data_IF_764512763841
#
_entry.id   IF_764512763841
#
_cell.length_a   1.000
_cell.length_b   1.000
_cell.length_c   1.000
_cell.angle_alpha   90.00
_cell.angle_beta   90.00
_cell.angle_gamma   90.00
#
_symmetry.space_group_name_H-M   'P 1'
#
loop_
_entity.id
_entity.type
_entity.pdbx_description
1 polymer ?
#
# COMPACT_ATOMS: atom_id res chain seq x y z
N UNK A 1 12.10 -7.46 -26.26
CA UNK A 1 10.84 -7.85 -27.18
C UNK A 1 10.02 -8.12 -26.11
N UNK A 2 8.98 -7.90 -25.46
CA UNK A 2 7.77 -8.38 -24.86
C UNK A 2 6.91 -8.96 -25.40
N UNK A 3 7.18 -10.53 -24.73
CA UNK A 3 6.38 -11.68 -25.38
C UNK A 3 4.71 -11.04 -25.46
N UNK A 4 3.91 -11.22 -26.37
CA UNK A 4 2.79 -10.86 -26.58
C UNK A 4 1.82 -10.89 -25.50
N UNK A 5 2.43 -12.02 -24.71
CA UNK A 5 1.32 -12.63 -23.21
C UNK A 5 1.30 -11.48 -22.18
N UNK A 6 2.62 -10.61 -21.50
CA UNK A 6 2.90 -9.85 -21.09
C UNK A 6 2.19 -8.01 -21.23
N UNK A 7 2.12 -7.82 -22.24
CA UNK A 7 1.42 -6.85 -23.31
C UNK A 7 0.09 -6.89 -22.81
N UNK A 8 -0.51 -7.92 -22.19
CA UNK A 8 -1.85 -7.62 -22.21
C UNK A 8 -2.39 -8.17 -20.62
N UNK A 9 -1.68 -8.49 -20.12
CA UNK A 9 -1.72 -8.52 -18.47
C UNK A 9 -2.67 -8.22 -17.85
N UNK A 10 -3.91 -8.57 -17.32
CA UNK A 10 -5.02 -7.73 -16.22
C UNK A 10 -4.73 -8.14 -14.89
N UNK A 11 -4.93 -6.62 -14.64
CA UNK A 11 -4.62 -6.66 -13.27
C UNK A 11 -6.33 -6.42 -12.75
N UNK A 12 -6.73 -6.92 -11.21
CA UNK A 12 -7.38 -6.42 -10.67
C UNK A 12 -7.66 -5.16 -10.18
N UNK A 13 -8.44 -3.75 -10.22
CA UNK A 13 -8.40 -2.56 -9.17
C UNK A 13 -8.58 -3.17 -7.60
N UNK A 14 -7.39 -3.33 -6.94
CA UNK A 14 -7.59 -2.54 -5.31
C UNK A 14 -7.83 -0.94 -5.22
N UNK A 15 -8.10 -1.10 -3.40
CA UNK A 15 -7.80 0.53 -3.32
C UNK A 15 -7.83 0.33 -1.89
N UNK A 16 -6.23 1.11 -1.20
CA UNK A 16 -5.89 1.22 0.11
C UNK A 16 -7.01 2.01 0.52
N UNK A 17 -7.52 1.43 2.02
CA UNK A 17 -8.30 2.93 2.42
C UNK A 17 -7.59 4.23 2.57
N UNK A 18 -6.69 4.31 3.09
CA UNK A 18 -5.63 5.94 3.09
C UNK A 18 -6.26 6.55 2.04
N UNK A 19 -6.85 6.03 1.05
CA UNK A 19 -7.47 6.81 -0.27
C UNK A 19 -8.51 7.69 0.22
N UNK A 20 -8.73 7.38 1.18
CA UNK A 20 -10.14 8.08 1.72
C UNK A 20 -9.56 8.02 3.44
N UNK A 21 -8.39 8.84 4.25
CA UNK A 21 -7.98 8.92 5.37
C UNK A 21 -9.05 10.26 5.77
N UNK A 22 -9.38 11.40 5.06
CA UNK A 22 -9.90 12.70 5.51
C UNK A 22 -10.94 12.24 5.81
N UNK A 23 -11.58 10.92 5.29
CA UNK A 23 -13.00 10.23 5.44
C UNK A 23 -12.87 9.60 7.25
N UNK A 24 -11.60 9.22 7.35
CA UNK A 24 -11.55 8.83 8.71
C UNK A 24 -11.38 6.81 8.82
N UNK A 25 -10.77 6.56 7.47
CA UNK A 25 -10.31 5.07 6.71
C UNK A 25 -8.68 5.06 6.65
N UNK A 26 -8.66 4.12 6.82
CA UNK A 26 -6.78 4.08 6.65
C UNK A 26 -6.14 4.24 8.09
N UNK A 27 -4.76 4.17 8.35
CA UNK A 27 -3.69 4.83 9.08
C UNK A 27 -4.02 6.42 9.18
N UNK A 28 -3.72 7.17 11.01
CA UNK A 28 -3.26 8.47 10.89
C UNK A 28 -2.20 8.95 9.91
N UNK A 29 -2.09 9.94 9.70
CA UNK A 29 -0.80 10.25 9.42
C UNK A 29 -0.05 11.36 10.95
N UNK A 30 1.06 11.56 11.26
CA UNK A 30 1.82 12.97 11.90
C UNK A 30 3.31 13.12 11.75
N UNK A 31 3.39 14.03 11.94
CA UNK A 31 5.05 14.36 12.29
C UNK A 31 5.57 13.88 13.62
N UNK A 32 6.14 13.41 13.76
CA UNK A 32 6.66 12.83 14.56
C UNK A 32 7.86 14.39 15.57
N UNK A 33 8.13 15.10 15.13
CA UNK A 33 8.56 16.47 15.38
C UNK A 33 7.98 17.49 16.25
N UNK A 34 5.98 17.18 16.28
CA UNK A 34 5.41 17.72 16.55
C UNK A 34 4.40 16.62 17.97
N UNK A 35 4.51 15.48 17.86
CA UNK A 35 3.71 14.55 18.74
C UNK A 35 2.42 14.79 18.36
N UNK A 36 1.88 14.79 17.07
CA UNK A 36 0.34 15.05 16.84
C UNK A 36 -0.24 14.20 15.76
N UNK A 37 -0.52 13.39 15.95
CA UNK A 37 -1.47 12.24 14.71
C UNK A 37 -2.63 13.26 14.34
N UNK A 38 -2.72 13.22 13.35
CA UNK A 38 -3.88 14.05 12.62
C UNK A 38 -4.79 12.89 12.35
N UNK A 39 -5.65 12.35 13.13
CA UNK A 39 -6.90 11.29 12.65
C UNK A 39 -8.35 12.29 12.79
N UNK A 40 -8.66 12.06 11.65
CA UNK A 40 -10.00 12.51 11.13
C UNK A 40 -11.32 11.78 11.99
N UNK A 41 -12.72 12.23 12.27
CA UNK A 41 -13.92 11.64 12.45
C UNK A 41 -13.97 10.74 11.19
N UNK A 42 -14.16 9.40 11.91
CA UNK A 42 -14.79 8.05 10.79
C UNK A 42 -15.97 8.39 10.21
N UNK A 43 -16.50 8.82 9.19
CA UNK A 43 -17.58 9.22 8.63
C UNK A 43 -18.05 8.27 7.36
N UNK A 44 -16.92 7.33 6.87
CA UNK A 44 -17.32 6.58 6.01
C UNK A 44 -16.51 5.20 7.23
N UNK A 45 -17.50 4.09 7.33
CA UNK A 45 -17.22 2.78 8.26
C UNK A 45 -17.09 1.66 6.75
N UNK A 46 -16.23 0.51 7.63
CA UNK A 46 -15.98 -0.21 6.27
C UNK A 46 -17.09 -1.22 5.70
N UNK A 47 -18.46 -0.99 6.59
CA UNK A 47 -19.34 -2.05 5.86
C UNK A 47 -20.06 -0.97 4.45
N UNK A 48 -20.10 0.52 4.57
CA UNK A 48 -20.49 1.90 3.92
C UNK A 48 -19.37 1.54 2.39
N UNK A 49 -17.90 1.25 2.85
CA UNK A 49 -16.56 1.75 2.27
C UNK A 49 -17.33 0.53 1.07
N UNK A 50 -16.84 -1.20 1.49
CA UNK A 50 -17.53 -2.83 0.65
C UNK A 50 -18.59 -2.12 -0.31
N UNK A 51 -19.46 -1.42 0.34
CA UNK A 51 -20.97 -1.00 -1.06
C UNK A 51 -20.05 -0.16 -1.95
N UNK A 52 -19.88 0.78 -1.35
CA UNK A 52 -19.11 2.03 -2.40
C UNK A 52 -18.18 1.22 -3.45
N UNK A 53 -17.05 0.14 -2.76
CA UNK A 53 -16.10 -0.47 -3.83
C UNK A 53 -16.75 -1.12 -5.05
N UNK A 54 -18.00 -1.76 -4.76
CA UNK A 54 -19.18 -2.69 -5.80
C UNK A 54 -19.33 -1.58 -7.00
N UNK A 55 -19.90 -0.63 -5.81
CA UNK A 55 -20.37 0.90 -7.17
C UNK A 55 -19.50 1.55 -7.93
N UNK A 56 -18.19 1.56 -7.69
CA UNK A 56 -17.12 2.24 -8.12
C UNK A 56 -16.40 0.88 -9.41
N UNK A 57 -16.92 -0.30 -9.12
CA UNK A 57 -16.04 -0.72 -9.49
C UNK A 57 -14.73 -1.67 -9.01
N UNK A 58 -14.59 -1.16 -8.11
CA UNK A 58 -13.14 -1.93 -7.12
C UNK A 58 -13.18 -3.15 -6.69
N UNK A 59 -12.23 -4.35 -6.92
CA UNK A 59 -12.23 -5.83 -6.72
C UNK A 59 -11.55 -5.78 -5.47
N UNK A 60 -10.82 -5.11 -4.86
CA UNK A 60 -10.26 -5.76 -3.76
C UNK A 60 -9.98 -4.38 -2.78
N UNK A 61 -9.92 -4.93 -1.46
CA UNK A 61 -9.82 -3.54 -0.55
C UNK A 61 -8.58 -3.83 0.09
N UNK A 62 -7.35 -2.93 0.20
CA UNK A 62 -6.45 -3.07 1.17
C UNK A 62 -6.82 -2.54 2.29
N UNK A 63 -6.89 -3.18 3.41
CA UNK A 63 -6.98 -2.41 4.70
C UNK A 63 -6.37 -2.35 5.92
N UNK A 64 -6.96 -1.52 6.72
CA UNK A 64 -5.79 -1.47 7.94
C UNK A 64 -6.74 -1.98 9.29
N UNK A 65 -5.82 -2.20 10.25
CA UNK A 65 -6.46 -2.75 11.56
C UNK A 65 -7.27 -1.23 11.84
N UNK A 66 -7.11 -0.49 11.64
CA UNK A 66 -7.93 0.92 11.99
C UNK A 66 -9.36 1.05 11.81
N UNK A 67 -9.51 -0.20 10.40
CA UNK A 67 -11.01 0.07 9.65
C UNK A 67 -11.71 -1.25 10.31
N UNK A 68 -11.34 -1.81 11.44
CA UNK A 68 -11.84 -2.70 11.95
C UNK A 68 -12.33 -1.89 13.20
N UNK A 69 -12.62 -1.14 13.47
CA UNK A 69 -12.91 0.47 14.60
C UNK A 69 -12.78 -0.61 15.83
N UNK A 70 -11.43 -1.41 16.34
CA UNK A 70 -10.44 -1.51 17.48
C UNK A 70 -11.28 -3.57 17.66
N UNK A 71 -11.93 -4.15 16.87
CA UNK A 71 -13.17 -4.98 17.41
C UNK A 71 -12.27 -6.56 16.47
N UNK A 72 -11.43 -6.46 17.12
CA UNK A 72 -11.13 -8.38 16.06
C UNK A 72 -11.69 -9.48 17.12
N UNK A 73 -12.71 -9.60 17.84
CA UNK A 73 -13.11 -10.63 18.24
C UNK A 73 -13.52 -11.54 16.79
N UNK A 74 -13.55 -12.86 16.98
CA UNK A 74 -13.70 -13.97 15.40
C UNK A 74 -15.09 -13.46 14.85
N UNK A 75 -16.30 -13.00 15.65
CA UNK A 75 -17.55 -12.94 15.24
C UNK A 75 -17.94 -11.34 14.35
N UNK A 76 -17.21 -10.49 14.36
CA UNK A 76 -16.41 -9.25 14.02
C UNK A 76 -15.87 -9.83 12.20
N UNK A 77 -14.80 -10.41 12.82
CA UNK A 77 -14.00 -10.71 11.49
C UNK A 77 -14.68 -11.55 10.69
N UNK A 78 -15.50 -12.56 10.93
CA UNK A 78 -16.07 -13.17 10.23
C UNK A 78 -17.55 -12.35 9.90
N UNK A 79 -18.19 -11.33 10.52
CA UNK A 79 -18.98 -10.67 9.54
C UNK A 79 -18.51 -10.05 8.36
N UNK A 80 -17.35 -9.33 8.46
CA UNK A 80 -16.53 -8.61 7.51
C UNK A 80 -16.24 -9.44 6.46
N UNK A 81 -15.64 -10.73 6.59
CA UNK A 81 -15.39 -11.92 5.60
C UNK A 81 -16.59 -12.14 4.77
N UNK A 82 -17.66 -12.39 5.22
CA UNK A 82 -18.94 -13.18 4.78
C UNK A 82 -19.70 -11.51 4.45
N UNK A 83 -19.30 -10.52 4.34
CA UNK A 83 -19.55 -9.34 3.54
C UNK A 83 -19.18 -9.24 2.19
N UNK A 84 -17.64 -9.36 2.32
CA UNK A 84 -16.80 -9.32 1.35
C UNK A 84 -17.22 -10.74 0.28
N UNK A 85 -17.23 -11.76 0.79
CA UNK A 85 -17.15 -12.75 -0.33
C UNK A 85 -18.50 -12.91 -0.95
N UNK A 86 -20.11 -12.22 -0.14
CA UNK A 86 -21.52 -11.94 -0.65
C UNK A 86 -21.27 -10.38 -1.80
N UNK A 87 -20.29 -9.68 -1.46
CA UNK A 87 -20.09 -8.81 -2.60
C UNK A 87 -18.96 -9.27 -3.85
N UNK A 88 -18.42 -10.10 -3.50
CA UNK A 88 -17.35 -10.96 -4.26
C UNK A 88 -15.95 -9.85 -4.48
N UNK A 89 -15.69 -9.21 -3.07
CA UNK A 89 -14.53 -7.98 -3.16
C UNK A 89 -13.47 -9.17 -2.02
N UNK A 90 -12.35 -9.22 -2.87
CA UNK A 90 -11.31 -9.69 -2.03
C UNK A 90 -10.39 -8.55 -1.18
N UNK A 91 -10.26 -9.51 -0.23
CA UNK A 91 -9.61 -8.33 1.10
C UNK A 91 -8.02 -8.83 0.94
N UNK A 92 -7.06 -7.26 1.56
CA UNK A 92 -5.96 -7.35 1.90
C UNK A 92 -5.89 -6.55 2.95
N UNK A 93 -4.34 -7.11 3.67
CA UNK A 93 -4.18 -6.52 5.16
C UNK A 93 -2.83 -5.59 5.45
N UNK A 94 -3.03 -4.55 5.63
CA UNK A 94 -2.14 -3.33 5.48
C UNK A 94 -1.54 -3.38 7.00
N UNK A 95 -0.36 -3.65 7.24
CA UNK A 95 0.01 -3.61 8.87
C UNK A 95 1.83 -3.17 8.86
N UNK A 96 1.78 -2.18 10.03
CA UNK A 96 3.25 -1.74 9.92
C UNK A 96 3.33 -2.61 11.59
N UNK A 97 5.04 -2.43 12.01
CA UNK A 97 5.74 -2.49 12.84
C UNK A 97 5.92 -2.25 13.83
N UNK A 98 5.68 -0.56 13.88
CA UNK A 98 5.95 0.22 14.81
C UNK A 98 6.03 1.66 13.94
N UNK A 99 4.42 1.87 13.78
CA UNK A 99 4.06 3.18 13.32
C UNK A 99 4.27 4.15 14.41
N UNK A 100 5.05 5.15 13.99
CA UNK A 100 5.67 6.13 14.98
C UNK A 100 4.00 7.41 15.01
N UNK A 101 3.36 7.48 13.79
CA UNK A 101 2.29 8.26 13.74
C UNK A 101 0.86 7.75 14.24
N UNK A 102 0.82 6.66 13.88
CA UNK A 102 -0.26 5.53 14.44
C UNK A 102 -0.12 4.41 14.71
N UNK A 103 0.15 3.73 16.47
CA UNK A 103 0.62 2.68 16.67
C UNK A 103 -0.43 1.74 16.86
N UNK A 104 -1.93 2.13 16.40
CA UNK A 104 -3.04 1.37 15.51
C UNK A 104 -2.60 -0.26 14.76
N UNK A 105 -2.21 0.72 13.95
CA UNK A 105 -1.61 -0.16 12.50
C UNK A 105 -0.70 -1.31 13.63
N UNK A 106 0.05 -0.90 13.96
CA UNK A 106 1.39 -1.62 14.69
C UNK A 106 0.67 -3.37 15.18
N UNK A 107 1.32 -4.45 14.79
CA UNK A 107 0.73 -5.67 14.92
C UNK A 107 2.22 -6.78 14.67
N UNK A 108 2.26 -7.56 15.36
CA UNK A 108 3.30 -8.34 15.55
C UNK A 108 3.03 -9.36 13.98
N UNK A 109 3.77 -10.32 13.61
CA UNK A 109 3.74 -10.98 12.20
C UNK A 109 2.85 -12.26 12.41
N UNK A 110 3.06 -13.10 13.52
CA UNK A 110 1.94 -14.46 13.84
C UNK A 110 0.10 -13.65 14.04
N UNK A 111 0.49 -12.59 15.08
CA UNK A 111 -0.96 -12.17 15.13
C UNK A 111 -1.76 -11.25 13.88
N UNK A 112 -1.08 -10.82 12.47
CA UNK A 112 -1.57 -10.28 11.46
C UNK A 112 -2.30 -11.36 11.07
N UNK A 113 -0.69 -12.81 10.67
CA UNK A 113 -1.66 -14.01 10.00
C UNK A 113 -2.36 -13.92 10.36
N UNK A 114 -2.98 -14.40 11.97
CA UNK A 114 -4.02 -15.12 12.38
C UNK A 114 -4.95 -14.13 11.89
N UNK A 115 -5.02 -12.74 11.97
CA UNK A 115 -5.93 -11.83 11.86
C UNK A 115 -6.47 -11.91 10.36
N UNK A 116 -5.43 -12.14 9.39
CA UNK A 116 -5.76 -11.92 7.89
C UNK A 116 -6.23 -13.44 7.70
N UNK A 117 -5.79 -14.21 7.89
CA UNK A 117 -6.79 -15.93 7.63
C UNK A 117 -8.03 -15.43 8.15
N UNK A 118 -8.53 -14.87 9.22
CA UNK A 118 -9.84 -14.82 9.71
C UNK A 118 -11.00 -14.12 8.76
N UNK A 119 -9.85 -13.31 8.01
CA UNK A 119 -10.41 -12.21 7.92
C UNK A 119 -10.66 -13.28 5.96
N UNK A 120 -9.87 -13.80 5.64
CA UNK A 120 -10.07 -14.43 4.71
C UNK A 120 -9.32 -13.14 3.50
N UNK A 121 -8.38 -12.75 3.72
CA UNK A 121 -7.51 -12.30 3.31
C UNK A 121 -6.62 -12.66 2.48
N UNK A 122 -6.31 -12.17 0.73
CA UNK A 122 -5.71 -12.98 -0.05
C UNK A 122 -3.93 -12.19 -0.01
N UNK A 123 -3.01 -11.92 1.08
CA UNK A 123 -2.01 -10.66 1.17
C UNK A 123 -2.14 -9.78 2.89
N UNK A 124 -1.03 -10.28 3.03
CA UNK A 124 -0.45 -9.07 3.97
C UNK A 124 0.32 -8.32 3.73
N UNK A 125 0.69 -6.97 3.66
CA UNK A 125 1.52 -5.97 3.38
C UNK A 125 2.08 -5.62 4.85
N UNK A 126 3.80 -5.43 4.67
CA UNK A 126 4.10 -4.84 6.21
C UNK A 126 5.09 -3.62 5.36
N UNK A 127 4.80 -2.63 6.65
CA UNK A 127 5.88 -1.73 6.73
C UNK A 127 6.63 -2.12 7.89
N UNK A 128 7.77 -1.03 7.67
CA UNK A 128 9.18 -2.14 8.56
C UNK A 128 9.78 -1.38 9.32
N UNK A 129 9.38 0.09 9.52
CA UNK A 129 9.77 1.05 10.10
C UNK A 129 11.42 1.55 10.65
N UNK A 130 12.17 0.88 9.40
CA UNK A 130 13.34 0.89 9.79
C UNK A 130 14.23 2.48 9.48
N UNK A 131 14.90 2.71 10.87
CA UNK A 131 15.74 3.78 10.92
C UNK A 131 16.48 4.03 9.85
N UNK A 132 16.85 5.52 9.70
CA UNK A 132 18.39 5.36 9.03
C UNK A 132 18.69 6.67 9.30
N UNK A 133 20.19 6.77 9.45
CA UNK A 133 20.77 7.95 9.51
C UNK A 133 21.34 8.67 8.84
N UNK A 134 21.42 10.15 8.93
CA UNK A 134 21.80 11.20 7.99
C UNK A 134 23.20 11.00 7.93
N UNK A 135 23.21 12.26 6.95
CA UNK A 135 22.61 12.09 5.62
C UNK A 135 22.25 10.26 4.42
N UNK A 136 20.59 10.90 4.44
CA UNK A 136 19.89 9.79 4.02
C UNK A 136 20.84 9.08 2.24
N UNK A 137 21.10 9.88 1.62
CA UNK A 137 21.99 9.58 0.34
C UNK A 137 22.77 8.41 0.42
N UNK A 138 23.53 8.52 1.91
CA UNK A 138 24.47 7.50 2.09
C UNK A 138 24.35 6.18 3.06
N UNK A 139 22.65 6.36 3.38
CA UNK A 139 22.41 5.40 4.45
C UNK A 139 21.81 3.89 4.21
N UNK A 140 21.50 3.94 2.43
CA UNK A 140 21.22 2.67 2.12
C UNK A 140 22.03 1.70 2.20
N UNK A 141 21.60 0.93 3.07
CA UNK A 141 22.31 -0.52 3.23
C UNK A 141 23.34 0.01 4.33
N UNK A 142 23.47 0.79 4.88
CA UNK A 142 23.83 1.32 6.05
C UNK A 142 24.26 0.18 7.16
N UNK A 143 24.85 0.14 8.28
CA UNK A 143 25.30 -1.07 9.00
C UNK A 143 24.12 -1.20 10.16
N UNK A 144 23.59 0.43 10.24
CA UNK A 144 22.45 0.59 11.82
C UNK A 144 21.34 0.04 11.02
N UNK A 145 20.56 -0.28 9.34
CA UNK A 145 19.95 -0.51 8.48
C UNK A 145 19.29 -2.02 8.33
N UNK A 146 21.15 -2.33 8.14
CA UNK A 146 21.22 -3.90 7.58
C UNK A 146 21.17 -4.76 9.51
N UNK A 147 21.18 -4.34 10.02
CA UNK A 147 20.99 -4.61 11.26
C UNK A 147 19.85 -4.70 11.97
N UNK A 148 19.06 -3.84 11.40
CA UNK A 148 17.38 -4.05 12.07
C UNK A 148 16.79 -4.81 10.50
N UNK A 149 17.15 -4.60 9.54
CA UNK A 149 16.65 -5.56 8.31
C UNK A 149 16.66 -7.06 8.47
N UNK A 150 18.44 -7.09 9.14
CA UNK A 150 18.35 -8.71 9.65
C UNK A 150 17.58 -9.29 10.83
N UNK A 151 17.12 -8.81 11.45
CA UNK A 151 16.09 -8.99 12.62
C UNK A 151 14.79 -9.27 11.85
N UNK A 152 14.35 -8.25 10.93
CA UNK A 152 13.17 -8.33 10.41
C UNK A 152 13.19 -9.65 9.58
N UNK A 153 14.29 -10.24 8.80
CA UNK A 153 14.44 -11.36 7.89
C UNK A 153 14.35 -12.39 8.99
N UNK A 154 14.71 -12.07 10.21
CA UNK A 154 14.59 -13.10 11.22
C UNK A 154 13.22 -13.80 12.28
N UNK A 155 12.45 -12.38 11.87
CA UNK A 155 11.01 -12.83 12.52
C UNK A 155 10.61 -13.59 11.58
N UNK A 156 10.31 -12.99 10.11
CA UNK A 156 9.88 -13.47 8.95
C UNK A 156 9.72 -15.11 8.65
N UNK A 157 11.80 -15.28 8.90
CA UNK A 157 11.96 -16.83 9.05
C UNK A 157 11.08 -18.00 10.30
N UNK A 158 10.83 -17.58 11.11
CA UNK A 158 10.50 -17.65 12.65
C UNK A 158 9.05 -18.11 12.38
N UNK A 159 8.22 -17.08 11.24
CA UNK A 159 6.53 -17.29 10.75
C UNK A 159 6.32 -18.16 9.37
N UNK A 160 7.21 -18.20 8.85
CA UNK A 160 6.79 -19.13 7.64
C UNK A 160 6.23 -20.45 7.67
N UNK A 161 6.30 -21.67 8.66
CA UNK A 161 5.42 -21.99 8.71
C UNK A 161 3.95 -21.70 8.81
N UNK A 162 3.86 -20.82 9.56
CA UNK A 162 2.70 -20.54 9.46
C UNK A 162 1.82 -19.57 8.01
N UNK A 163 2.63 -18.77 7.72
CA UNK A 163 2.70 -17.93 6.45
C UNK A 163 2.19 -19.12 5.32
N UNK A 164 2.56 -20.50 5.27
CA UNK A 164 2.60 -21.96 4.67
C UNK A 164 1.40 -22.27 4.99
N UNK A 165 1.35 -22.51 6.06
CA UNK A 165 -0.46 -23.09 6.52
C UNK A 165 -1.51 -22.28 6.15
N UNK A 166 -1.48 -21.37 6.56
CA UNK A 166 -2.59 -20.14 6.19
C UNK A 166 -2.63 -19.95 4.47
N UNK A 167 -1.46 -20.19 3.26
CA UNK A 167 -1.00 -20.08 2.27
C UNK A 167 -1.44 -18.42 1.48
N UNK A 168 -0.98 -17.20 3.34
CA UNK A 168 -1.31 -16.06 2.71
C UNK A 168 -0.01 -15.44 2.06
N UNK A 169 -0.15 -14.81 0.66
CA UNK A 169 0.82 -14.19 0.15
C UNK A 169 1.46 -12.76 1.54
N UNK A 170 2.86 -12.44 1.58
CA UNK A 170 3.79 -11.55 2.17
C UNK A 170 4.09 -10.73 1.15
N UNK A 171 3.51 -9.38 1.51
CA UNK A 171 4.59 -8.40 0.50
C UNK A 171 5.49 -7.29 1.68
N UNK A 172 6.47 -6.79 1.70
CA UNK A 172 7.35 -6.02 2.03
C UNK A 172 7.45 -4.61 1.36
N UNK A 173 6.87 -3.17 1.63
CA UNK A 173 7.03 -2.29 1.34
C UNK A 173 8.39 -1.16 1.59
N UNK A 174 8.31 -0.58 0.28
CA UNK A 174 9.14 0.23 0.52
C UNK A 174 8.95 1.79 0.77
N UNK A 175 7.97 1.38 2.11
CA UNK A 175 7.37 2.68 2.90
C UNK A 175 8.29 3.84 2.66
N UNK A 176 8.10 5.03 3.62
CA UNK A 176 9.16 6.27 3.71
C UNK A 176 10.57 6.08 4.23
N UNK A 177 11.15 4.54 4.99
CA UNK A 177 11.84 4.45 5.47
C UNK A 177 12.64 2.95 4.96
N UNK A 178 12.18 2.56 3.94
CA UNK A 178 13.30 1.93 2.65
C UNK A 178 13.61 2.26 1.57
N UNK A 179 15.15 1.73 0.85
CA UNK A 179 15.21 1.93 -0.38
C UNK A 179 15.16 0.77 -0.68
N UNK A 180 14.34 0.84 -2.52
CA UNK A 180 13.96 -0.30 -3.38
C UNK A 180 15.50 -1.79 -3.11
N UNK A 181 16.86 -1.27 -3.07
CA UNK A 181 17.46 -2.10 -2.56
C UNK A 181 17.86 -2.95 -1.78
N UNK A 182 17.23 -2.25 -0.73
CA UNK A 182 17.20 -2.40 0.95
C UNK A 182 15.71 -3.80 0.92
N UNK A 183 14.21 -3.18 -0.06
CA UNK A 183 13.41 -4.29 0.05
C UNK A 183 13.34 -5.58 -0.66
N UNK A 184 14.45 -5.58 -1.88
CA UNK A 184 15.02 -6.18 -2.89
C UNK A 184 15.94 -7.50 -1.93
N UNK A 185 17.31 -7.24 -1.21
CA UNK A 185 17.62 -7.90 -0.40
C UNK A 185 17.04 -8.27 0.50
N UNK A 186 16.02 -8.28 1.55
CA UNK A 186 15.00 -8.80 2.32
C UNK A 186 14.33 -9.78 1.66
N UNK A 187 13.93 -9.98 0.71
CA UNK A 187 12.79 -10.58 0.05
C UNK A 187 13.99 -11.75 -0.57
N UNK A 188 15.03 -11.39 -0.74
CA UNK A 188 15.86 -12.39 -1.41
C UNK A 188 16.28 -12.97 -0.31
N UNK A 189 16.91 -12.55 0.36
CA UNK A 189 17.61 -13.32 2.14
C UNK A 189 16.14 -13.90 2.69
N UNK A 190 15.03 -13.89 2.18
CA UNK A 190 13.58 -14.70 2.54
C UNK A 190 13.56 -15.94 1.59
N UNK A 191 13.42 -15.45 0.44
CA UNK A 191 13.46 -16.63 -1.04
C UNK A 191 12.83 -17.33 -0.71
N UNK A 192 11.04 -16.81 -0.37
CA UNK A 192 10.08 -17.78 -0.09
C UNK A 192 8.91 -17.52 -1.35
N UNK A 193 7.98 -18.41 -1.75
CA UNK A 193 7.35 -18.29 -3.17
C UNK A 193 6.04 -17.32 -2.43
N UNK A 194 5.54 -17.20 -0.87
CA UNK A 194 4.85 -16.46 -0.27
C UNK A 194 4.85 -15.20 -0.18
N UNK A 195 6.43 -14.55 -0.61
CA UNK A 195 7.03 -13.48 0.14
C UNK A 195 7.82 -12.87 -0.61
N UNK A 196 7.27 -11.59 -1.08
CA UNK A 196 7.69 -10.62 -2.10
C UNK A 196 7.70 -9.08 -1.38
N UNK A 197 7.76 -8.13 -2.25
CA UNK A 197 7.52 -6.85 -2.44
C UNK A 197 6.47 -6.33 -2.52
N UNK A 198 6.09 -5.08 -1.38
CA UNK A 198 5.08 -4.02 -2.32
C UNK A 198 5.82 -2.59 -2.77
N UNK A 199 5.34 -2.46 -3.42
CA UNK A 199 6.48 -1.06 -4.41
C UNK A 199 5.07 -0.18 -4.25
N UNK A 200 4.99 0.48 -3.40
CA UNK A 200 5.03 2.30 -3.59
C UNK A 200 5.79 3.17 -4.69
N UNK A 201 4.96 4.15 -5.41
CA UNK A 201 5.51 4.09 -6.60
C UNK A 201 5.61 5.46 -6.22
N UNK A 202 5.53 6.40 -4.94
CA UNK A 202 6.05 7.58 -5.07
C UNK A 202 7.09 7.47 -3.41
N UNK A 203 6.55 6.78 -2.85
CA UNK A 203 7.51 6.50 -1.23
C UNK A 203 8.78 6.69 -1.32
N UNK A 204 9.75 6.05 -2.21
CA UNK A 204 11.20 6.82 -2.57
C UNK A 204 11.69 8.59 -3.07
N UNK A 205 10.35 8.75 -3.15
CA UNK A 205 10.89 10.58 -3.01
C UNK A 205 11.67 10.77 -1.66
N UNK A 206 10.60 10.04 -0.51
CA UNK A 206 11.15 10.40 0.85
C UNK A 206 12.53 10.37 1.46
N UNK A 207 13.57 9.59 0.08
CA UNK A 207 14.78 8.67 0.47
C UNK A 207 15.35 9.42 -0.71
N UNK A 208 15.18 10.46 -1.73
CA UNK A 208 15.56 11.13 -2.77
C UNK A 208 16.26 10.31 -3.57
N UNK A 209 15.18 8.73 -3.89
CA UNK A 209 15.80 7.91 -4.79
C UNK A 209 14.35 7.90 -6.01
N UNK A 210 15.07 7.88 -7.03
CA UNK A 210 14.19 7.90 -8.50
C UNK A 210 12.73 7.03 -8.21
N UNK A 211 12.26 7.35 -8.85
CA UNK A 211 10.82 6.65 -8.94
C UNK A 211 10.87 5.18 -9.83
N UNK A 212 11.33 5.72 -11.23
CA UNK A 212 11.59 4.88 -12.47
C UNK A 212 12.30 3.96 -11.62
N UNK A 213 13.49 3.89 -10.98
CA UNK A 213 14.71 3.12 -11.26
C UNK A 213 14.22 2.17 -10.00
N UNK A 214 13.57 2.91 -9.09
CA UNK A 214 12.63 2.24 -7.56
C UNK A 214 11.81 1.23 -7.97
N UNK A 215 11.16 1.35 -8.96
CA UNK A 215 10.08 0.59 -9.54
C UNK A 215 11.03 -0.34 -10.34
N UNK A 216 11.51 -0.28 -10.84
CA UNK A 216 12.15 -1.42 -12.19
C UNK A 216 13.14 -2.02 -11.63
N UNK A 217 13.76 -1.94 -9.90
CA UNK A 217 14.67 -2.64 -9.20
C UNK A 217 13.55 -3.40 -8.94
N UNK A 218 12.15 -2.94 -7.75
CA UNK A 218 11.30 -4.10 -7.08
C UNK A 218 10.34 -4.21 -7.90
N UNK A 219 9.90 -4.06 -9.27
CA UNK A 219 8.93 -5.12 -9.81
C UNK A 219 9.17 -6.20 -9.99
N UNK A 220 10.30 -7.13 -10.29
CA UNK A 220 10.50 -8.46 -10.09
C UNK A 220 10.17 -9.14 -9.32
N UNK A 221 9.97 -8.44 -7.69
CA UNK A 221 9.87 -9.01 -6.64
C UNK A 221 8.25 -8.65 -6.19
N UNK A 222 7.68 -8.05 -6.74
CA UNK A 222 6.12 -6.96 -6.61
C UNK A 222 4.81 -8.40 -6.22
N UNK A 223 4.84 -8.63 -5.47
CA UNK A 223 3.16 -9.01 -5.06
C UNK A 223 1.95 -8.09 -5.25
N UNK A 224 2.55 -6.74 -4.72
CA UNK A 224 1.69 -5.79 -4.39
C UNK A 224 2.32 -4.31 -4.63
N UNK A 225 1.49 -3.41 -5.13
CA UNK A 225 1.61 -2.14 -5.29
C UNK A 225 0.35 -1.15 -4.97
N UNK A 226 1.74 0.08 -4.28
CA UNK A 226 0.26 0.93 -3.72
C UNK A 226 0.30 2.60 -4.80
N UNK A 227 -0.60 2.50 -5.58
CA UNK A 227 -0.40 2.85 -7.39
C UNK A 227 -0.30 4.20 -6.88
N UNK A 228 0.08 5.19 -6.53
CA UNK A 228 0.25 7.17 -5.80
C UNK A 228 0.70 7.72 -7.48
N UNK A 229 -0.17 8.57 -7.09
CA UNK A 229 0.62 10.32 -8.29
C UNK A 229 0.42 11.48 -7.26
N UNK A 230 2.07 11.42 -7.74
CA UNK A 230 2.24 13.19 -6.96
C UNK A 230 2.38 14.08 -8.01
N UNK A 231 2.07 15.69 -7.85
CA UNK A 231 2.65 16.77 -7.97
C UNK A 231 4.19 17.33 -7.17
N UNK A 232 5.07 17.39 -7.86
CA UNK A 232 6.36 17.77 -7.68
C UNK A 232 5.90 19.32 -7.66
N UNK A 233 6.53 20.42 -7.17
CA UNK A 233 6.89 21.64 -6.95
C UNK A 233 7.86 22.20 -5.83
N UNK A 234 8.27 23.20 -6.42
CA UNK A 234 8.88 24.46 -5.54
C UNK A 234 8.48 25.59 -5.08
N UNK A 235 8.23 26.09 -3.88
CA UNK A 235 8.28 27.16 -3.27
C UNK A 235 9.53 27.64 -2.47
N UNK A 236 9.53 28.65 -1.67
CA UNK A 236 10.23 29.64 -0.72
C UNK A 236 10.67 28.68 0.59
N UNK A 237 9.91 27.96 0.60
CA UNK A 237 10.14 26.67 1.70
C UNK A 237 11.03 25.45 1.02
N UNK A 238 11.22 24.83 0.05
CA UNK A 238 11.58 23.93 -0.89
C UNK A 238 11.29 23.37 -1.90
N UNK A 239 11.39 21.96 -2.06
CA UNK A 239 10.36 20.95 -2.67
C UNK A 239 9.28 20.22 -1.97
N UNK A 240 8.38 20.14 -3.05
CA UNK A 240 6.98 19.91 -2.26
C UNK A 240 6.73 18.49 -2.93
N UNK A 241 6.23 17.28 -2.69
CA UNK A 241 5.19 16.18 -3.35
C UNK A 241 4.21 16.46 -3.11
N UNK A 242 2.82 16.42 -3.32
CA UNK A 242 1.82 16.13 -2.61
C UNK A 242 0.84 15.55 -3.67
N UNK A 243 0.27 14.26 -3.01
CA UNK A 243 -0.84 13.08 -3.48
C UNK A 243 -1.65 14.12 -4.16
N UNK A 244 -1.95 13.43 -5.34
CA UNK A 244 -3.47 13.79 -6.58
C UNK A 244 -3.78 12.46 -7.24
N UNK A 245 -5.34 12.55 -7.70
CA UNK A 245 -5.45 12.03 -8.75
C UNK A 245 -4.06 11.26 -9.70
N UNK A 246 -4.91 9.86 -9.31
CA UNK A 246 -3.68 9.48 -10.81
C UNK A 246 -4.28 10.26 -12.19
N UNK A 247 -3.11 10.57 -13.05
CA UNK A 247 -2.88 10.93 -13.74
C UNK A 247 -2.92 12.29 -13.79
N UNK A 248 -3.05 12.75 -12.77
CA UNK A 248 -2.88 14.54 -12.40
C UNK A 248 -1.47 15.01 -12.28
N UNK A 249 -0.85 13.96 -11.52
CA UNK A 249 0.62 14.78 -11.05
C UNK A 249 1.77 14.33 -11.98
N UNK A 250 3.30 14.56 -11.71
CA UNK A 250 3.90 14.20 -12.41
C UNK A 250 5.25 12.91 -12.39
N UNK A 251 4.08 12.05 -11.92
CA UNK A 251 4.85 10.94 -11.91
C UNK A 251 4.20 10.20 -13.34
N UNK A 252 5.13 9.43 -14.23
CA UNK A 252 4.97 8.73 -15.45
C UNK A 252 4.37 7.39 -14.92
N UNK A 253 2.92 7.30 -14.47
CA UNK A 253 2.10 6.57 -14.32
C UNK A 253 2.06 5.30 -15.45
N UNK A 254 2.36 5.61 -16.84
CA UNK A 254 2.29 4.31 -17.90
C UNK A 254 2.93 3.99 -17.98
N UNK A 255 3.90 4.35 -17.92
CA UNK A 255 5.61 3.66 -17.92
C UNK A 255 5.94 3.07 -16.56
N UNK A 256 5.54 3.21 -15.68
CA UNK A 256 5.50 2.14 -14.08
C UNK A 256 4.20 1.20 -14.56
N UNK A 257 3.06 1.49 -15.14
CA UNK A 257 2.53 -0.09 -15.40
C UNK A 257 2.85 -0.71 -16.24
N UNK A 258 3.65 -0.03 -17.65
CA UNK A 258 4.40 -0.72 -18.50
C UNK A 258 5.16 -1.73 -17.94
N UNK A 259 5.97 -1.59 -16.72
CA UNK A 259 7.21 -2.25 -16.28
C UNK A 259 7.01 -3.04 -15.48
N UNK A 260 6.04 -2.93 -14.61
CA UNK A 260 5.06 -3.88 -13.86
C UNK A 260 4.64 -5.07 -14.61
N UNK A 261 4.10 -4.68 -15.65
CA UNK A 261 3.38 -5.68 -16.58
C UNK A 261 4.62 -6.44 -17.42
N UNK A 262 5.72 -5.91 -17.77
CA UNK A 262 6.53 -6.45 -18.00
C UNK A 262 7.53 -7.33 -17.28
N UNK A 263 7.78 -7.38 -15.82
CA UNK A 263 8.87 -7.40 -14.57
C UNK A 263 8.17 -8.32 -13.98
N UNK A 264 6.65 -7.70 -13.45
CA UNK A 264 6.25 -8.27 -12.16
C UNK A 264 5.86 -9.91 -12.51
N UNK A 265 5.89 -10.62 -11.23
CA UNK A 265 5.86 -11.91 -11.28
C UNK A 265 4.53 -12.15 -11.43
N UNK A 266 3.75 -13.73 -11.48
CA UNK A 266 2.22 -13.61 -11.48
C UNK A 266 1.54 -13.79 -10.46
N UNK A 267 2.50 -13.77 -9.36
CA UNK A 267 1.33 -13.43 -7.87
C UNK A 267 0.84 -12.01 -7.75
N UNK A 268 1.66 -10.92 -8.33
CA UNK A 268 1.03 -9.40 -8.52
C UNK A 268 -0.53 -9.60 -9.40
N UNK A 269 -1.43 -9.51 -8.51
CA UNK A 269 -2.81 -9.94 -9.23
C UNK A 269 -3.95 -8.68 -9.57
N UNK A 270 -2.94 -7.65 -8.79
CA UNK A 270 -3.93 -6.48 -8.38
C UNK A 270 -2.96 -5.24 -8.24
N UNK A 271 -3.98 -3.86 -8.71
CA UNK A 271 -3.07 -3.12 -8.74
C UNK A 271 -3.63 -2.18 -7.59
N UNK A 272 -3.60 -1.82 -6.28
CA UNK A 272 -4.20 -0.97 -5.60
C UNK A 272 -3.92 0.74 -5.46
N UNK A 273 -5.25 1.18 -5.65
CA UNK A 273 -5.24 2.76 -5.59
C UNK A 273 -4.86 3.35 -4.46
N UNK A 274 -3.93 4.03 -4.34
CA UNK A 274 -4.06 5.31 -2.74
C UNK A 274 -3.53 6.24 -3.42
N UNK A 275 -4.15 7.19 -2.85
CA UNK A 275 -4.18 8.14 -2.61
C UNK A 275 -4.20 9.56 -1.86
N UNK A 276 -3.07 10.00 -1.43
CA UNK A 276 -2.69 10.92 -0.14
C UNK A 276 -2.80 12.14 -0.28
N UNK A 277 -4.23 12.53 -0.33
CA UNK A 277 -4.79 13.88 -0.69
C UNK A 277 -4.64 14.88 0.56
N UNK A 278 -3.50 16.20 0.20
CA UNK A 278 -3.55 17.30 1.07
C UNK A 278 -4.48 17.55 1.81
N UNK A 279 -4.78 18.27 3.07
CA UNK A 279 -6.18 19.16 3.89
C UNK A 279 -5.61 20.60 3.46
N UNK A 280 -4.34 20.30 3.05
CA UNK A 280 -4.08 22.32 2.90
C UNK A 280 -4.66 22.89 2.11
N UNK A 281 -5.33 24.20 3.04
CA UNK A 281 -5.94 25.08 2.14
C UNK A 281 -7.23 25.29 2.09
N UNK A 282 -8.01 23.82 2.42
CA UNK A 282 -9.45 23.51 2.38
C UNK A 282 -9.93 23.20 3.88
N UNK A 283 -11.16 23.42 3.78
CA UNK A 283 -11.77 22.54 5.16
C UNK A 283 -12.15 21.41 4.85
N UNK A 284 -11.93 20.58 6.31
CA UNK A 284 -12.25 19.12 5.85
C UNK A 284 -13.62 18.54 5.41
N UNK A 285 -14.81 19.29 5.04
CA UNK A 285 -16.02 18.86 4.21
C UNK A 285 -15.50 18.67 2.88
N UNK A 286 -14.68 19.85 2.68
CA UNK A 286 -13.87 19.93 1.05
C UNK A 286 -13.14 19.07 0.94
N UNK A 287 -12.61 18.54 1.77
CA UNK A 287 -11.32 17.96 1.57
C UNK A 287 -11.92 16.52 1.45
N UNK A 288 -12.85 15.88 2.11
CA UNK A 288 -13.95 14.89 1.89
C UNK A 288 -14.78 14.60 0.45
N UNK A 289 -14.72 15.82 -0.01
CA UNK A 289 -15.23 15.94 -1.02
C UNK A 289 -14.52 15.85 -2.44
N UNK A 290 -13.20 16.01 -1.94
CA UNK A 290 -11.92 16.18 -3.23
C UNK A 290 -11.57 14.86 -2.90
N UNK A 291 -11.74 13.94 -2.10
CA UNK A 291 -10.92 13.06 -1.49
C UNK A 291 -11.44 11.85 -2.91
N UNK A 292 -13.34 11.58 -2.81
CA UNK A 292 -14.00 11.27 -3.39
C UNK A 292 -13.70 11.67 -5.07
N UNK A 293 -13.78 13.26 -5.51
CA UNK A 293 -13.63 12.98 -6.72
C UNK A 293 -11.96 12.57 -7.28
N UNK A 294 -11.26 12.88 -6.58
CA UNK A 294 -9.93 12.12 -6.79
C UNK A 294 -9.84 10.50 -7.21
N UNK A 295 -10.61 9.89 -6.10
CA UNK A 295 -11.00 8.60 -5.91
C UNK A 295 -11.52 8.08 -7.58
N UNK A 296 -12.99 8.48 -7.74
CA UNK A 296 -13.51 8.29 -9.08
C UNK A 296 -12.70 8.87 -10.28
N UNK A 297 -11.98 9.97 -10.15
CA UNK A 297 -11.23 10.33 -11.52
C UNK A 297 -10.10 9.41 -11.57
N UNK A 298 -9.56 8.51 -10.36
CA UNK A 298 -8.39 8.07 -10.96
C UNK A 298 -8.47 6.80 -11.10
N UNK A 299 -9.55 6.21 -10.66
CA UNK A 299 -10.61 4.55 -11.04
C UNK A 299 -11.09 4.97 -12.92
N UNK A 300 -11.66 5.73 -13.37
CA UNK A 300 -11.63 6.44 -14.67
C UNK A 300 -10.49 6.04 -14.91
N UNK A 301 -9.29 6.89 -14.94
CA UNK A 301 -7.72 6.92 -15.74
C UNK A 301 -7.28 5.21 -15.42
N UNK A 302 -7.63 4.91 -14.32
CA UNK A 302 -6.52 3.22 -14.27
C UNK A 302 -7.69 2.52 -15.28
N UNK A 303 -9.11 2.48 -15.29
CA UNK A 303 -9.72 1.60 -16.48
C UNK A 303 -9.58 1.85 -17.87
N UNK A 304 -9.62 3.52 -17.75
CA UNK A 304 -9.86 3.93 -19.45
C UNK A 304 -8.74 4.01 -20.49
N UNK A 305 -6.81 4.46 -19.40
CA UNK A 305 -6.04 4.51 -19.83
C UNK A 305 -4.76 3.74 -19.66
N UNK A 306 -4.61 2.62 -17.93
CA UNK A 306 -4.06 1.92 -17.89
C UNK A 306 -4.40 0.27 -17.68
N UNK A 307 -5.72 0.00 -18.39
CA UNK A 307 -6.34 -1.30 -18.62
C UNK A 307 -6.44 -1.58 -17.41
N UNK A 308 -6.92 -1.15 -16.37
CA UNK A 308 -6.79 -2.16 -14.68
C UNK A 308 -8.22 -1.81 -14.24
N UNK A 309 -8.40 -3.36 -13.64
CA UNK A 309 -9.85 -3.34 -13.46
C UNK A 309 -10.61 -4.82 -14.31
N UNK A 310 -10.42 -5.82 -13.86
CA UNK A 310 -11.21 -7.40 -14.43
C UNK A 310 -13.38 -6.93 -14.72
N UNK A 311 -13.36 -6.45 -13.25
CA UNK A 311 -15.15 -6.52 -13.46
C UNK A 311 -16.10 -5.23 -13.60
N UNK A 312 -15.35 -4.39 -14.24
CA UNK A 312 -15.59 -3.04 -14.38
C UNK A 312 -15.77 -2.53 -15.98
N UNK A 313 -16.24 -3.49 -16.93
CA UNK A 313 -16.33 -3.46 -18.53
C UNK A 313 -17.91 -3.75 -18.97
#
# INVERSE_FOLDING_TARGET
MITGKQANRKFKLGMHTYTLHLSGLGESWGFQSEGKTHAFEKVIDLDKLMDMCVEEGIEVIHMTLVDLDGDLSDAHLAAVKEKAERLGLDLELNISFNAPSDPRVNCTIEESLEIAHKLGCTLVKYSTDVEHPHPLSHSCMCPEAMEQMAKIVMDFRRNIPTIEKYGLKIAIENHCDLFADEVVWMVEQLNHPLIGACCDTINSLMLAEGIKDCVDKMAPYCYCVHFCDNRVFADPDGTHSLGCAIGDGDVDVVEVMKILREKAPEELDTIDLEIELPLSGYTIEEGRKLEIEAMRKSIKFMHEVLDIGIRGR
#
